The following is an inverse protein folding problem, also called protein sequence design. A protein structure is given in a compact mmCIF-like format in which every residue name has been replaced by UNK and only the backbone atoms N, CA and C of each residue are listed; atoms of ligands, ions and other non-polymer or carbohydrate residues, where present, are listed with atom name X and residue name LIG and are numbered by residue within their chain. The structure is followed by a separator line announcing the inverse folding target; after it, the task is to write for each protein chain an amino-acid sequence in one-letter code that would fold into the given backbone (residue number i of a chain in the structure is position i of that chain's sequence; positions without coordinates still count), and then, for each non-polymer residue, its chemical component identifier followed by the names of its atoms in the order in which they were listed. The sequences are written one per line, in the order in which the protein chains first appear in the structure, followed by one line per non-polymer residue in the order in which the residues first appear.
data_IF_722505036084
#
_entry.id   IF_722505036084
#
_cell.length_a   1.000
_cell.length_b   1.000
_cell.length_c   1.000
_cell.angle_alpha   90.00
_cell.angle_beta   90.00
_cell.angle_gamma   90.00
#
_symmetry.space_group_name_H-M   'P 1'
#
loop_
_entity.id
_entity.type
_entity.pdbx_description
1 polymer ?
#
# COMPACT_ATOMS: atom_id res chain seq x y z
N UNK A 1 8.04 3.19 24.11
CA UNK A 1 8.04 3.20 22.60
C UNK A 1 8.75 3.62 21.57
N UNK A 2 9.07 3.38 20.82
CA UNK A 2 9.78 3.42 19.37
C UNK A 2 9.06 3.27 18.20
N UNK A 3 8.89 4.50 17.36
CA UNK A 3 8.56 4.63 15.83
C UNK A 3 9.21 4.20 14.88
N UNK A 4 10.03 3.82 13.93
CA UNK A 4 10.99 4.09 13.25
C UNK A 4 12.39 4.01 14.11
N UNK A 5 13.68 4.66 13.71
CA UNK A 5 14.60 5.05 14.73
C UNK A 5 14.54 5.99 15.69
N UNK A 6 13.35 6.40 15.60
CA UNK A 6 12.72 7.72 16.20
C UNK A 6 12.34 7.46 18.55
N UNK A 7 13.00 7.97 19.15
CA UNK A 7 12.71 7.77 20.85
C UNK A 7 11.53 8.49 20.82
N UNK A 8 10.32 8.14 21.18
CA UNK A 8 9.39 9.08 21.34
C UNK A 8 9.27 9.28 22.61
N UNK A 9 8.87 11.01 22.71
CA UNK A 9 8.40 11.58 23.82
C UNK A 9 7.18 11.24 24.49
N UNK A 10 7.29 10.91 26.04
CA UNK A 10 5.50 11.14 26.50
C UNK A 10 5.73 11.94 27.08
N UNK A 11 4.66 13.06 26.89
CA UNK A 11 4.53 14.33 27.48
C UNK A 11 3.13 14.65 28.19
N UNK A 12 2.75 14.78 29.59
CA UNK A 12 1.40 14.93 29.89
C UNK A 12 0.51 13.78 29.65
N UNK A 13 1.03 12.52 30.11
CA UNK A 13 0.36 10.86 29.05
C UNK A 13 -0.17 10.86 27.91
N UNK A 14 0.70 11.93 26.62
CA UNK A 14 0.67 11.97 25.52
C UNK A 14 1.76 11.37 24.82
N UNK A 15 1.85 10.35 23.64
CA UNK A 15 2.89 10.03 22.83
C UNK A 15 2.96 11.77 21.86
N UNK A 16 3.52 12.22 22.19
CA UNK A 16 4.36 13.01 20.66
C UNK A 16 4.85 12.54 19.76
N UNK A 17 4.34 12.64 18.33
CA UNK A 17 5.14 11.81 17.20
C UNK A 17 5.72 13.40 16.31
N UNK A 18 7.11 12.71 16.06
CA UNK A 18 8.17 13.74 15.18
C UNK A 18 7.36 14.13 14.18
N UNK A 19 7.56 15.49 13.97
CA UNK A 19 7.06 16.15 12.39
C UNK A 19 7.87 15.47 11.29
N UNK A 20 8.38 15.08 11.38
CA UNK A 20 8.95 14.05 10.54
C UNK A 20 8.25 12.65 9.72
N UNK A 21 7.42 12.48 10.82
CA UNK A 21 6.64 11.10 10.73
C UNK A 21 5.36 11.57 10.58
N UNK A 22 4.82 12.79 10.14
CA UNK A 22 3.53 13.58 10.12
C UNK A 22 3.58 14.09 8.85
N UNK A 23 2.69 13.42 8.10
CA UNK A 23 2.00 14.34 6.29
C UNK A 23 0.83 15.11 7.07
N UNK A 24 1.64 17.09 6.58
CA UNK A 24 0.46 18.08 6.96
C UNK A 24 -0.98 17.46 6.40
N UNK A 25 -2.15 17.28 6.91
CA UNK A 25 -3.19 17.36 6.08
C UNK A 25 -3.26 18.80 5.90
N UNK A 26 -3.94 18.96 4.29
CA UNK A 26 -4.31 19.98 3.92
C UNK A 26 -5.68 19.95 3.10
N UNK A 27 -5.37 18.93 2.04
CA UNK A 27 -6.95 18.81 1.34
C UNK A 27 -6.43 16.96 1.08
N UNK A 28 -7.53 15.98 0.69
CA UNK A 28 -7.43 14.87 0.39
C UNK A 28 -6.65 14.83 -0.87
N UNK A 29 -6.46 15.30 -1.88
CA UNK A 29 -5.79 15.12 -3.06
C UNK A 29 -4.16 15.54 -2.71
N UNK A 30 -4.04 16.39 -2.46
CA UNK A 30 -2.76 16.94 -2.06
C UNK A 30 -1.91 15.83 -0.81
N UNK A 31 -2.84 15.95 -0.15
CA UNK A 31 -2.21 14.71 1.20
C UNK A 31 -2.20 13.22 0.98
N UNK A 32 -2.72 13.05 -0.09
CA UNK A 32 -2.02 11.94 -0.59
C UNK A 32 -1.18 11.47 -1.66
N UNK A 33 -1.12 12.86 -2.42
CA UNK A 33 -0.03 12.95 -3.18
C UNK A 33 1.13 13.27 -2.81
N UNK A 34 1.51 13.78 -1.14
CA UNK A 34 2.49 13.91 -0.69
C UNK A 34 2.69 12.57 0.34
N UNK A 35 1.67 11.77 0.34
CA UNK A 35 2.02 10.63 1.11
C UNK A 35 2.30 9.77 0.20
N UNK A 36 2.26 9.66 -1.27
CA UNK A 36 2.83 9.02 -2.11
C UNK A 36 4.20 8.79 -2.37
N UNK A 37 4.29 10.56 -2.55
CA UNK A 37 5.68 11.19 -3.00
C UNK A 37 7.02 10.81 -1.95
N UNK A 38 6.62 11.11 -0.15
CA UNK A 38 7.12 10.19 0.58
C UNK A 38 7.61 8.81 1.00
N UNK A 39 6.36 7.94 0.06
CA UNK A 39 6.90 6.22 0.54
C UNK A 39 7.16 5.77 -1.01
N UNK A 40 7.00 6.49 -2.00
CA UNK A 40 7.83 6.07 -3.54
C UNK A 40 8.94 7.20 -4.05
N UNK A 41 9.60 7.76 -3.32
CA UNK A 41 10.71 8.58 -3.93
C UNK A 41 11.46 7.98 -5.08
N UNK A 42 11.35 8.85 -6.13
CA UNK A 42 11.97 8.73 -7.30
C UNK A 42 11.05 7.69 -7.98
N UNK A 43 10.15 7.59 -7.84
CA UNK A 43 8.79 7.07 -8.63
C UNK A 43 8.90 6.38 -9.95
N UNK A 44 9.39 7.64 -10.71
CA UNK A 44 9.59 7.53 -12.44
C UNK A 44 10.71 6.69 -12.35
N UNK A 45 12.14 6.60 -11.84
CA UNK A 45 13.00 5.81 -12.23
C UNK A 45 13.19 4.78 -11.83
N UNK A 46 12.80 4.44 -10.72
CA UNK A 46 12.89 2.64 -10.04
C UNK A 46 11.14 2.07 -9.98
N UNK A 47 10.22 2.30 -11.25
CA UNK A 47 8.96 1.94 -11.07
C UNK A 47 9.43 0.46 -11.61
N UNK A 48 10.22 0.45 -12.40
CA UNK A 48 10.23 -0.71 -12.99
C UNK A 48 11.09 -2.00 -11.95
N UNK A 49 11.31 -1.44 -10.88
CA UNK A 49 12.18 -2.58 -9.96
C UNK A 49 11.45 -3.20 -9.27
N UNK A 50 11.23 -4.73 -9.06
CA UNK A 50 10.16 -4.99 -8.62
C UNK A 50 10.65 -5.24 -6.95
N UNK A 51 12.31 -4.92 -6.63
CA UNK A 51 11.89 -4.68 -5.17
C UNK A 51 11.99 -3.38 -4.77
N UNK A 52 11.86 -2.24 -5.43
CA UNK A 52 11.73 -1.14 -4.96
C UNK A 52 10.60 -0.58 -4.56
N UNK A 53 9.75 -1.61 -5.75
CA UNK A 53 7.92 -1.43 -5.31
C UNK A 53 7.40 -2.03 -4.04
N UNK A 54 8.14 -3.38 -4.15
CA UNK A 54 7.96 -4.05 -3.24
C UNK A 54 8.02 -4.18 -1.82
N UNK A 55 9.16 -3.63 -1.61
CA UNK A 55 10.07 -2.89 -0.36
C UNK A 55 8.89 -2.22 0.09
N UNK A 56 8.05 -1.45 0.11
CA UNK A 56 7.60 -0.49 0.28
C UNK A 56 6.01 -0.85 0.56
N UNK A 57 5.01 -0.42 1.34
CA UNK A 57 3.31 -0.16 2.24
C UNK A 57 2.79 0.35 2.54
N UNK A 58 1.88 0.98 2.27
CA UNK A 58 1.02 1.77 2.83
C UNK A 58 -0.27 1.07 3.55
N UNK A 59 -0.38 1.13 4.90
CA UNK A 59 -1.12 0.61 6.07
C UNK A 59 -2.21 1.54 6.33
N UNK A 60 -3.56 1.03 6.20
CA UNK A 60 -4.39 2.50 6.05
C UNK A 60 -5.26 1.64 7.59
N UNK A 61 -5.78 2.10 8.52
CA UNK A 61 -6.55 1.41 9.62
C UNK A 61 -8.06 0.93 9.57
N UNK A 62 -8.33 1.17 8.43
CA UNK A 62 -9.62 0.68 7.89
C UNK A 62 -9.49 0.29 6.76
N UNK A 63 -10.19 -0.70 6.06
CA UNK A 63 -10.49 -1.25 4.98
C UNK A 63 -11.08 -0.46 3.88
N UNK A 64 -12.10 0.25 3.85
CA UNK A 64 -12.45 1.50 3.84
C UNK A 64 -11.82 2.44 2.55
N UNK A 65 -10.86 2.62 3.28
CA UNK A 65 -9.54 3.11 2.60
C UNK A 65 -8.44 2.93 1.65
N UNK A 66 -8.66 1.41 1.76
CA UNK A 66 -8.10 0.74 0.74
C UNK A 66 -7.70 0.75 -0.86
N UNK A 67 -9.40 0.46 -1.15
CA UNK A 67 -9.46 0.78 -2.51
C UNK A 67 -8.73 2.00 -3.08
N UNK A 68 -9.46 3.36 -2.14
CA UNK A 68 -9.16 4.17 -2.78
C UNK A 68 -7.81 4.77 -3.19
N UNK A 69 -7.00 4.45 -2.15
CA UNK A 69 -5.27 4.41 -2.02
C UNK A 69 -4.89 3.23 -3.03
N UNK A 70 -5.25 2.75 -3.72
CA UNK A 70 -4.74 1.44 -4.14
C UNK A 70 -5.31 1.79 -5.49
N UNK A 71 -6.42 2.70 -6.24
CA UNK A 71 -6.69 3.03 -7.32
C UNK A 71 -5.83 4.50 -7.59
N UNK A 72 -5.83 5.29 -6.61
CA UNK A 72 -4.41 6.18 -6.84
C UNK A 72 -3.64 5.97 -6.79
N UNK A 73 -2.72 4.44 -6.50
CA UNK A 73 -1.81 3.80 -6.45
C UNK A 73 -1.45 3.58 -7.93
N UNK A 74 -2.19 3.21 -8.98
CA UNK A 74 -2.50 2.07 -9.98
C UNK A 74 -1.72 3.27 -11.17
N UNK A 75 -3.14 4.50 -10.68
CA UNK A 75 -3.26 5.14 -12.02
C UNK A 75 -1.58 6.32 -11.78
N UNK A 76 -0.81 6.40 -11.35
CA UNK A 76 0.24 6.78 -11.08
C UNK A 76 1.65 6.22 -11.70
N UNK A 77 1.07 4.76 -11.92
CA UNK A 77 2.17 4.08 -12.54
C UNK A 77 2.27 4.15 -14.08
N UNK A 78 3.13 4.71 -15.02
CA UNK A 78 3.21 4.85 -16.70
C UNK A 78 2.66 3.83 -17.65
N UNK A 79 2.37 2.95 -17.25
CA UNK A 79 2.18 1.66 -17.54
C UNK A 79 0.42 1.72 -17.80
N UNK A 80 0.17 0.79 -18.60
CA UNK A 80 -1.44 0.72 -18.92
C UNK A 80 -1.61 -0.36 -17.76
N UNK A 81 -3.28 0.03 -16.68
CA UNK A 81 -3.73 -0.92 -15.53
C UNK A 81 -4.20 -1.97 -16.63
N UNK A 82 -3.60 -3.17 -16.56
CA UNK A 82 -3.83 -4.58 -16.65
C UNK A 82 -5.14 -5.02 -15.77
N UNK A 83 -6.17 -5.49 -16.39
CA UNK A 83 -7.57 -6.15 -15.52
C UNK A 83 -7.30 -7.45 -15.59
N UNK A 84 -7.06 -8.16 -14.38
CA UNK A 84 -6.97 -9.29 -14.44
C UNK A 84 -8.49 -10.15 -13.65
N UNK A 85 -8.98 -10.71 -14.34
CA UNK A 85 -10.22 -11.11 -14.09
C UNK A 85 -9.93 -12.79 -13.39
N UNK A 86 -10.07 -12.60 -11.53
CA UNK A 86 -9.91 -13.58 -11.00
C UNK A 86 -11.14 -14.60 -11.50
N UNK A 87 -10.61 -16.27 -10.99
CA UNK A 87 -11.61 -17.35 -11.56
C UNK A 87 -11.90 -17.85 -9.94
N UNK A 88 -12.80 -17.83 -9.29
CA UNK A 88 -13.20 -17.81 -8.14
C UNK A 88 -13.63 -19.59 -8.17
N UNK A 89 -13.18 -20.05 -9.36
CA UNK A 89 -13.68 -21.69 -9.78
C UNK A 89 -12.57 -22.76 -9.69
N UNK A 90 -11.91 -23.55 -8.92
CA UNK A 90 -10.88 -24.42 -9.28
C UNK A 90 -11.41 -24.98 -10.80
N UNK A 91 -10.37 -25.42 -11.66
CA UNK A 91 -10.98 -26.52 -12.72
C UNK A 91 -11.28 -27.54 -12.03
N UNK A 92 -11.09 -28.43 -11.10
CA UNK A 92 -11.40 -29.83 -10.67
C UNK A 92 -12.62 -29.02 -9.12
N UNK A 93 -13.86 -29.58 -9.15
CA UNK A 93 -14.43 -28.77 -7.94
C UNK A 93 -14.21 -29.49 -6.52
N UNK A 94 -13.11 -30.52 -6.74
CA UNK A 94 -12.67 -31.02 -4.96
C UNK A 94 -11.58 -30.31 -4.63
N UNK A 95 -10.71 -29.63 -5.41
CA UNK A 95 -9.63 -28.79 -5.07
C UNK A 95 -10.28 -27.35 -4.40
N UNK A 96 -11.25 -27.09 -4.50
CA UNK A 96 -12.32 -25.68 -4.37
C UNK A 96 -11.53 -25.83 -2.61
N UNK A 97 -11.55 -26.56 -1.92
CA UNK A 97 -11.66 -26.32 -0.78
C UNK A 97 -10.28 -26.27 0.11
N UNK A 98 -9.56 -26.47 -0.79
CA UNK A 98 -8.21 -26.00 -0.51
C UNK A 98 -7.40 -24.55 -1.19
N UNK A 99 -8.48 -23.76 -1.67
CA UNK A 99 -7.86 -22.36 -1.87
C UNK A 99 -9.16 -21.47 -1.69
N UNK A 100 -9.64 -21.84 -0.95
CA UNK A 100 -10.50 -20.90 0.37
C UNK A 100 -9.83 -20.22 0.97
N UNK A 101 -8.48 -21.10 1.68
CA UNK A 101 -7.99 -20.03 2.92
C UNK A 101 -6.87 -19.39 2.07
N UNK A 102 -7.14 -19.15 0.97
CA UNK A 102 -6.29 -17.86 -0.28
C UNK A 102 -6.66 -16.83 -0.49
N UNK A 103 -7.75 -16.13 0.86
CA UNK A 103 -8.02 -14.97 0.98
C UNK A 103 -6.97 -14.13 1.13
N UNK A 104 -6.41 -13.70 0.31
CA UNK A 104 -5.33 -12.72 0.05
C UNK A 104 -5.92 -11.43 0.84
N UNK A 105 -4.94 -11.10 1.64
CA UNK A 105 -5.46 -9.58 2.16
C UNK A 105 -4.75 -8.69 1.67
N UNK A 106 -5.67 -7.82 0.32
CA UNK A 106 -5.74 -6.34 -0.06
C UNK A 106 -4.33 -5.88 -0.35
N UNK A 107 -3.14 -6.70 -0.27
CA UNK A 107 -1.94 -6.08 -0.12
C UNK A 107 -1.49 -6.44 -1.62
N UNK A 108 -1.53 -7.51 -1.83
CA UNK A 108 -0.80 -8.18 -3.14
C UNK A 108 -1.17 -7.07 -4.77
N UNK A 109 -1.09 -6.23 -4.72
CA UNK A 109 -1.05 -5.69 -5.76
C UNK A 109 0.25 -5.27 -6.11
N UNK A 110 1.54 -5.89 -5.38
CA UNK A 110 2.60 -5.60 -5.40
C UNK A 110 3.11 -7.17 -6.05
N UNK A 111 2.87 -8.19 -5.72
CA UNK A 111 2.85 -9.59 -6.64
C UNK A 111 2.45 -9.83 -8.19
N UNK A 112 1.98 -9.43 -8.82
CA UNK A 112 0.78 -9.70 -9.81
C UNK A 112 1.49 -8.57 -11.18
N UNK A 113 1.67 -7.47 -10.82
CA UNK A 113 2.14 -6.53 -12.12
C UNK A 113 3.69 -6.80 -12.03
N UNK A 114 4.35 -7.49 -11.75
CA UNK A 114 5.43 -7.71 -11.88
C UNK A 114 6.12 -8.79 -12.71
N UNK A 115 5.11 -9.92 -13.53
CA UNK A 115 5.58 -10.65 -13.96
C UNK A 115 4.70 -10.94 -15.58
#
# INVERSE_FOLDING_TARGET
MRIGHEKLTITNNKIEIPNNFVIPFTDEIESLNLLFNVTYPDFHTFYSNPSFITSRIILTTKNDFVDEINDMLIDRFPDDATVYTAIDETIEPNDQCQFEDFYIPYILLTYHLIN
#
